data_IF_862745178687
#
_entry.id   IF_862745178687
#
_cell.length_a   1.000
_cell.length_b   1.000
_cell.length_c   1.000
_cell.angle_alpha   90.00
_cell.angle_beta   90.00
_cell.angle_gamma   90.00
#
_symmetry.space_group_name_H-M   'P 1'
#
loop_
_entity.id
_entity.type
_entity.pdbx_description
1 polymer ?
#
# COMPACT_ATOMS: atom_id res chain seq x y z
N UNK A 1 11.04 15.58 -12.36
CA UNK A 1 10.26 15.66 -13.27
C UNK A 1 9.23 14.67 -13.24
N UNK A 2 8.55 14.82 -13.12
CA UNK A 2 7.33 13.53 -12.87
C UNK A 2 7.35 13.09 -14.64
N UNK A 3 7.65 11.83 -14.95
CA UNK A 3 7.54 11.60 -16.38
C UNK A 3 6.20 11.26 -16.87
N UNK A 4 5.47 12.74 -17.70
CA UNK A 4 4.21 12.11 -18.46
C UNK A 4 4.30 11.10 -19.02
N UNK A 5 3.80 9.29 -18.48
CA UNK A 5 3.50 8.31 -18.80
C UNK A 5 2.56 7.94 -19.50
N UNK A 6 2.30 7.75 -20.80
CA UNK A 6 0.82 7.13 -21.43
C UNK A 6 1.25 5.73 -21.60
N UNK A 7 0.14 4.77 -20.78
CA UNK A 7 0.41 3.26 -20.42
C UNK A 7 -1.65 2.75 -20.68
N UNK A 8 -1.05 1.67 -21.32
CA UNK A 8 -2.17 1.12 -21.70
C UNK A 8 -2.21 -0.79 -20.72
N UNK A 9 -3.02 -0.98 -20.08
CA UNK A 9 -3.69 -2.09 -19.50
C UNK A 9 -4.39 -2.77 -19.94
N UNK A 10 -3.79 -4.41 -20.58
CA UNK A 10 -4.60 -4.79 -21.41
C UNK A 10 -5.12 -6.40 -20.70
N UNK A 11 -5.88 -6.67 -20.70
CA UNK A 11 -6.68 -8.03 -20.33
C UNK A 11 -6.60 -8.22 -18.90
N UNK A 12 -7.31 -6.93 -18.19
CA UNK A 12 -8.01 -7.45 -16.81
C UNK A 12 -8.86 -7.85 -16.55
N UNK A 13 -9.44 -8.53 -15.68
CA UNK A 13 -10.67 -8.89 -14.98
C UNK A 13 -10.88 -7.49 -13.93
N UNK A 14 -12.20 -6.47 -13.75
CA UNK A 14 -12.59 -6.01 -13.01
C UNK A 14 -13.69 -6.67 -12.16
N UNK A 15 -13.83 -5.84 -10.88
CA UNK A 15 -14.58 -6.90 -9.92
C UNK A 15 -15.75 -6.23 -10.13
N UNK A 16 -16.39 -7.20 -10.22
CA UNK A 16 -18.30 -7.34 -10.27
C UNK A 16 -18.99 -6.69 -11.74
N UNK A 17 -17.92 -6.89 -12.62
CA UNK A 17 -18.00 -6.54 -14.09
C UNK A 17 -17.39 -8.35 -14.81
N UNK A 18 -18.43 -8.84 -15.62
CA UNK A 18 -18.03 -9.83 -16.39
C UNK A 18 -16.96 -9.57 -17.52
N UNK A 19 -16.26 -10.51 -18.49
CA UNK A 19 -15.41 -10.15 -19.04
C UNK A 19 -13.82 -9.20 -19.03
N UNK A 20 -12.68 -9.22 -20.09
CA UNK A 20 -11.90 -9.00 -19.98
C UNK A 20 -12.18 -6.95 -20.53
N UNK A 21 -11.36 -6.15 -20.25
CA UNK A 21 -11.01 -5.09 -20.00
C UNK A 21 -10.22 -4.35 -20.06
N UNK A 22 -9.68 -2.93 -20.27
CA UNK A 22 -8.44 -2.57 -21.30
C UNK A 22 -8.60 -0.88 -20.67
N UNK A 23 -7.93 -0.54 -19.98
CA UNK A 23 -7.57 0.89 -19.10
C UNK A 23 -6.53 1.73 -19.74
N UNK A 24 -6.75 3.02 -19.75
CA UNK A 24 -5.91 3.95 -20.58
C UNK A 24 -5.54 4.63 -19.68
N UNK A 25 -4.07 5.14 -19.22
CA UNK A 25 -3.45 6.04 -18.20
C UNK A 25 -2.85 6.83 -19.33
N UNK A 26 -3.29 8.34 -19.08
CA UNK A 26 -2.50 9.29 -20.23
C UNK A 26 -2.51 10.32 -18.36
N UNK A 27 -0.62 10.73 -18.35
CA UNK A 27 -0.70 11.66 -17.60
C UNK A 27 -0.45 11.60 -15.73
N UNK A 28 -0.71 10.04 -15.65
CA UNK A 28 -0.66 9.15 -14.64
C UNK A 28 -2.27 9.29 -14.11
N UNK A 29 -3.75 9.43 -15.01
CA UNK A 29 -4.85 9.81 -14.75
C UNK A 29 -5.61 8.55 -15.64
N UNK A 30 -6.72 7.90 -15.28
CA UNK A 30 -7.74 6.73 -15.94
C UNK A 30 -8.26 8.10 -17.15
N UNK A 31 -8.25 7.92 -18.23
CA UNK A 31 -8.59 8.31 -19.34
C UNK A 31 -9.72 7.22 -20.16
N UNK A 32 -10.06 5.78 -19.84
CA UNK A 32 -10.70 5.31 -20.42
C UNK A 32 -10.41 3.87 -19.97
N UNK A 33 -11.99 3.39 -19.72
CA UNK A 33 -12.04 2.09 -19.02
C UNK A 33 -13.37 1.35 -20.01
N UNK A 34 -12.58 0.52 -20.67
CA UNK A 34 -13.27 -0.33 -21.56
C UNK A 34 -13.33 -2.14 -21.42
N UNK A 35 -14.24 -2.22 -22.52
CA UNK A 35 -14.14 -3.79 -22.94
C UNK A 35 -12.95 -4.64 -23.87
N UNK A 36 -12.66 -5.26 -23.86
CA UNK A 36 -11.82 -5.27 -24.48
C UNK A 36 -11.93 -5.42 -26.38
N UNK A 37 -13.60 -5.80 -26.57
CA UNK A 37 -14.10 -5.66 -28.00
C UNK A 37 -14.30 -4.14 -28.15
N UNK A 38 -14.43 -3.12 -27.09
CA UNK A 38 -14.00 -1.66 -27.53
C UNK A 38 -12.64 -0.72 -28.46
N UNK A 39 -12.76 -0.61 -29.38
CA UNK A 39 -11.90 0.05 -29.97
C UNK A 39 -11.01 1.30 -28.87
N UNK A 40 -9.75 1.67 -28.60
CA UNK A 40 -9.31 2.77 -27.98
C UNK A 40 -8.23 3.16 -28.97
N UNK A 41 -8.26 4.63 -29.29
CA UNK A 41 -7.50 4.91 -29.97
C UNK A 41 -6.24 5.70 -28.68
N UNK A 42 -5.19 5.47 -28.46
CA UNK A 42 -3.76 6.33 -27.77
C UNK A 42 -2.75 6.61 -28.70
N UNK A 43 -1.94 7.27 -27.97
CA UNK A 43 -0.56 7.97 -28.60
C UNK A 43 0.24 6.53 -29.10
N UNK A 44 0.77 6.85 -30.13
CA UNK A 44 2.03 5.04 -30.75
C UNK A 44 2.81 5.31 -29.90
N UNK A 45 3.42 5.73 -28.45
CA UNK A 45 4.36 6.01 -27.71
C UNK A 45 3.65 5.16 -26.66
N UNK A 46 2.62 4.56 -26.36
CA UNK A 46 2.07 4.52 -25.27
C UNK A 46 2.76 3.09 -24.69
N UNK A 47 3.10 3.35 -23.51
CA UNK A 47 3.50 1.84 -23.30
C UNK A 47 2.20 0.54 -23.19
N UNK A 48 2.18 -0.45 -23.39
CA UNK A 48 1.25 -1.38 -23.26
C UNK A 48 1.84 -2.66 -22.49
N UNK A 49 0.83 -2.83 -21.49
CA UNK A 49 1.27 -3.71 -20.36
C UNK A 49 0.19 -5.01 -20.39
N UNK A 50 0.32 -6.05 -20.71
CA UNK A 50 -0.89 -7.46 -20.42
C UNK A 50 -0.88 -7.87 -18.87
N UNK A 51 -2.39 -7.58 -18.66
CA UNK A 51 -2.70 -8.01 -17.45
C UNK A 51 -3.09 -9.58 -17.36
N UNK A 52 -2.73 -10.40 -18.36
CA UNK A 52 -2.47 -11.51 -17.98
C UNK A 52 -3.90 -12.30 -17.64
N UNK A 53 -5.21 -11.43 -17.63
CA UNK A 53 -5.97 -12.28 -17.21
C UNK A 53 -6.26 -11.85 -15.89
N UNK A 54 -5.60 -11.42 -15.19
CA UNK A 54 -5.58 -10.81 -13.66
C UNK A 54 -6.27 -10.17 -13.32
N UNK A 55 -6.89 -9.70 -12.06
CA UNK A 55 -7.67 -8.39 -11.73
C UNK A 55 -7.04 -7.33 -11.57
N UNK A 56 -7.63 -6.31 -12.32
CA UNK A 56 -7.00 -5.20 -12.06
C UNK A 56 -8.13 -4.70 -10.68
N UNK A 57 -7.60 -4.19 -9.39
CA UNK A 57 -8.43 -3.50 -8.69
C UNK A 57 -7.18 -2.34 -8.30
N UNK A 58 -8.32 -1.43 -7.53
CA UNK A 58 -7.51 -0.65 -6.57
C UNK A 58 -6.66 -0.59 -5.62
N UNK A 59 -5.85 0.16 -4.92
CA UNK A 59 -4.72 -0.18 -4.27
C UNK A 59 -5.17 -0.89 -2.59
N UNK A 60 -4.48 -1.41 -2.23
CA UNK A 60 -5.23 -2.05 -0.85
C UNK A 60 -4.99 -1.06 0.24
N UNK A 61 -5.56 -0.76 0.99
CA UNK A 61 -5.70 0.39 2.27
C UNK A 61 -5.34 -0.80 3.65
N UNK A 62 -4.51 -0.11 4.89
CA UNK A 62 -4.32 -0.33 5.87
C UNK A 62 -4.93 0.99 7.06
N UNK A 63 -6.38 1.05 7.37
CA UNK A 63 -7.46 1.76 7.88
C UNK A 63 -6.75 1.65 9.26
N UNK A 64 -5.89 0.85 10.15
CA UNK A 64 -5.51 0.94 11.49
C UNK A 64 -4.15 0.28 11.64
N UNK A 65 -3.05 1.11 11.60
CA UNK A 65 -1.76 0.38 11.80
C UNK A 65 -1.18 1.23 13.20
N UNK A 66 -0.83 1.25 13.78
CA UNK A 66 0.83 1.53 14.83
C UNK A 66 1.92 1.85 14.25
N UNK A 67 2.51 2.41 13.62
CA UNK A 67 4.16 2.65 13.12
C UNK A 67 5.04 3.24 13.87
N UNK A 68 4.64 3.43 15.21
CA UNK A 68 5.33 4.20 16.08
C UNK A 68 5.51 2.66 16.70
N UNK A 69 4.93 1.55 17.32
CA UNK A 69 5.29 0.51 17.06
C UNK A 69 5.64 -0.47 16.73
N UNK A 70 5.49 0.02 15.35
CA UNK A 70 6.02 -1.18 14.92
C UNK A 70 7.47 -1.83 14.81
N UNK A 71 7.97 -3.08 15.01
CA UNK A 71 9.03 -3.74 14.82
C UNK A 71 10.04 -3.73 16.43
N UNK A 72 8.82 -3.48 17.09
CA UNK A 72 9.81 -3.68 18.78
C UNK A 72 9.15 -4.63 19.41
N UNK A 73 8.36 -5.51 18.85
CA UNK A 73 8.33 -6.86 20.01
C UNK A 73 9.85 -7.59 20.25
N UNK A 74 9.57 -8.04 21.43
CA UNK A 74 10.86 -8.50 22.46
C UNK A 74 11.89 -7.67 23.04
N UNK A 75 11.39 -6.24 22.69
CA UNK A 75 12.17 -4.91 23.21
C UNK A 75 11.21 -4.02 24.39
N UNK A 76 11.50 -4.30 25.87
CA UNK A 76 12.96 -5.11 25.92
C UNK A 76 12.86 -6.61 26.69
N UNK A 77 11.77 -7.14 26.28
CA UNK A 77 10.80 -8.12 26.84
C UNK A 77 9.79 -8.11 26.12
N UNK A 78 9.50 -9.15 25.86
CA UNK A 78 8.50 -10.44 25.09
C UNK A 78 6.89 -10.23 26.09
N UNK A 79 6.09 -9.86 25.27
CA UNK A 79 4.32 -9.99 25.94
C UNK A 79 4.14 -11.79 25.76
N UNK A 80 4.63 -12.25 26.95
CA UNK A 80 4.35 -14.01 27.09
C UNK A 80 3.00 -14.45 27.57
N UNK A 81 2.04 -13.35 28.12
CA UNK A 81 0.76 -14.04 28.12
C UNK A 81 -0.12 -13.58 26.77
N UNK A 82 0.54 -12.19 25.82
CA UNK A 82 -0.33 -12.55 24.43
C UNK A 82 -1.54 -11.25 25.57
N UNK A 83 -1.60 -11.13 26.14
CA UNK A 83 -2.86 -9.75 26.63
C UNK A 83 -2.36 -8.60 25.81
N UNK A 84 -3.51 -7.59 26.38
CA UNK A 84 -3.41 -6.52 26.01
C UNK A 84 -3.01 -5.61 26.93
N UNK A 85 -3.02 -6.28 28.07
CA UNK A 85 -2.69 -5.37 29.30
C UNK A 85 -1.01 -5.44 29.50
N UNK A 86 -0.55 -6.77 29.56
CA UNK A 86 1.13 -6.88 29.41
C UNK A 86 1.35 -6.46 27.92
N UNK A 87 0.67 -6.18 26.81
CA UNK A 87 1.42 -5.46 25.93
C UNK A 87 1.43 -3.90 25.77
N UNK A 88 0.43 -3.48 26.44
CA UNK A 88 0.30 -1.56 26.93
C UNK A 88 1.95 -1.58 28.37
N UNK A 89 1.89 -2.74 28.86
CA UNK A 89 3.24 -2.86 30.14
C UNK A 89 4.40 -2.55 29.33
N UNK A 90 4.60 -3.77 28.50
CA UNK A 90 5.82 -3.80 27.73
C UNK A 90 6.10 -2.49 26.45
N UNK A 91 5.15 -2.13 26.35
CA UNK A 91 5.42 -0.76 25.22
C UNK A 91 5.57 0.78 25.92
N UNK A 92 4.85 0.35 27.09
CA UNK A 92 5.77 1.63 28.24
C UNK A 92 7.08 1.12 28.50
N UNK A 93 7.40 0.26 28.82
CA UNK A 93 9.18 -0.24 28.67
C UNK A 93 9.70 0.60 27.66
N UNK A 94 9.37 0.08 26.54
CA UNK A 94 9.83 0.09 24.87
C UNK A 94 9.91 1.64 24.59
N UNK A 95 8.84 2.49 25.35
CA UNK A 95 8.54 3.83 25.28
C UNK A 95 9.63 4.63 25.63
N UNK A 96 10.42 4.43 26.90
CA UNK A 96 11.07 5.11 27.56
C UNK A 96 12.40 5.52 26.96
N UNK A 97 12.50 4.45 25.74
CA UNK A 97 14.17 3.90 24.93
C UNK A 97 14.13 4.81 23.65
N UNK A 98 13.13 5.40 23.48
CA UNK A 98 12.74 5.81 21.92
C UNK A 98 13.03 6.97 21.86
N UNK A 99 13.66 7.38 20.41
CA UNK A 99 14.24 8.53 20.43
C UNK A 99 13.35 8.67 18.19
N UNK A 100 13.60 9.81 18.10
CA UNK A 100 12.61 10.16 16.34
C UNK A 100 13.39 9.15 15.53
N UNK A 101 14.70 8.86 15.44
CA UNK A 101 15.62 8.48 14.53
C UNK A 101 14.86 6.92 14.93
N UNK A 102 15.03 6.13 15.54
CA UNK A 102 14.51 5.07 15.59
C UNK A 102 13.01 4.77 15.19
N UNK A 103 12.08 5.80 15.72
CA UNK A 103 11.12 5.56 14.87
C UNK A 103 10.69 5.77 13.50
N UNK A 104 11.39 7.03 13.38
CA UNK A 104 11.67 6.85 11.60
C UNK A 104 12.27 5.76 11.19
N UNK A 105 13.06 4.92 11.52
CA UNK A 105 13.67 3.93 10.66
C UNK A 105 12.99 2.75 10.82
N UNK A 106 12.17 2.26 11.97
CA UNK A 106 11.09 1.48 12.09
C UNK A 106 9.94 1.46 10.81
N UNK A 107 9.28 2.87 11.15
CA UNK A 107 8.31 3.09 10.34
C UNK A 107 8.57 3.10 8.83
N UNK A 108 9.80 3.12 8.16
CA UNK A 108 10.24 2.78 6.92
C UNK A 108 10.16 1.46 6.74
N UNK A 109 10.73 0.81 7.61
CA UNK A 109 11.01 -0.63 7.29
C UNK A 109 9.89 -1.61 7.04
N UNK A 110 8.22 -0.51 7.68
CA UNK A 110 7.34 -1.23 7.62
C UNK A 110 6.88 -0.97 6.38
N UNK A 111 6.48 0.13 6.28
CA UNK A 111 6.20 0.79 4.71
C UNK A 111 6.60 0.44 3.81
N UNK A 112 8.06 -0.11 3.87
CA UNK A 112 8.41 -0.57 2.63
C UNK A 112 7.97 -2.02 2.12
N UNK A 113 7.65 -2.74 3.39
CA UNK A 113 6.57 -3.87 3.65
C UNK A 113 5.43 -4.16 2.48
N UNK A 114 4.44 -3.06 3.39
CA UNK A 114 2.97 -2.50 2.44
C UNK A 114 3.55 -1.83 1.01
N UNK A 115 4.05 -1.42 0.97
CA UNK A 115 4.69 -1.24 -0.78
C UNK A 115 4.85 -2.38 -1.88
N UNK A 116 5.28 -3.53 -0.91
CA UNK A 116 5.48 -4.55 -1.46
C UNK A 116 4.01 -5.52 -2.08
N UNK A 117 3.16 -5.24 -0.74
CA UNK A 117 1.93 -6.02 -0.88
C UNK A 117 0.90 -4.94 -1.54
N UNK A 118 1.26 -3.54 -2.65
CA UNK A 118 0.27 -2.78 -2.80
C UNK A 118 -0.62 -2.17 -1.79
N UNK A 119 0.23 -1.74 -0.98
CA UNK A 119 -0.47 -0.63 -0.10
C UNK A 119 -0.46 0.40 -0.14
N UNK A 120 -0.98 1.40 -0.21
CA UNK A 120 -0.96 2.97 -0.93
C UNK A 120 -1.96 3.61 -0.13
N UNK A 121 -2.76 3.08 0.65
CA UNK A 121 -3.48 3.89 1.46
C UNK A 121 -3.32 3.54 2.77
N UNK A 122 -2.83 4.49 3.94
CA UNK A 122 -2.52 4.05 5.15
C UNK A 122 -3.02 5.47 6.07
N UNK A 123 -3.55 4.95 7.23
CA UNK A 123 -4.40 5.60 8.39
C UNK A 123 -3.20 5.65 9.51
N UNK A 124 -2.88 6.16 9.94
CA UNK A 124 -1.36 6.16 10.98
C UNK A 124 -2.16 6.61 12.24
N UNK A 125 -2.02 5.75 13.67
CA UNK A 125 -2.23 5.99 14.65
C UNK A 125 -0.97 6.32 15.64
N UNK A 126 -0.80 7.34 15.82
CA UNK A 126 0.60 7.77 16.49
C UNK A 126 0.13 8.35 18.00
N UNK A 127 0.82 7.52 19.28
CA UNK A 127 0.26 7.88 20.51
C UNK A 127 1.78 8.91 20.67
N UNK A 128 1.56 10.38 20.38
CA UNK A 128 2.77 10.91 21.17
C UNK A 128 1.34 11.95 22.50
N UNK A 129 1.74 10.72 23.53
CA UNK A 129 1.69 11.23 24.94
C UNK A 129 2.58 11.99 25.13
N UNK A 130 2.54 13.14 25.53
CA UNK A 130 3.47 14.09 26.14
C UNK A 130 3.68 13.86 27.64
#
# INVERSE_FOLDING_TARGET
MMHSSNMLITNVTLQGKEGLYQILIHDGKFTAIEPMAAALSYPENTQVIDGEKGMAMAPFCEPHIHLDTTQTAGEPSWNISGTLFEGIERWAERKALLSIEDVKSRAKQTLKLQMVFNMLELMLMCRIQR
#
